data_IF_634284196697
#
_entry.id   IF_634284196697
#
_cell.length_a   1.000
_cell.length_b   1.000
_cell.length_c   1.000
_cell.angle_alpha   90.00
_cell.angle_beta   90.00
_cell.angle_gamma   90.00
#
_symmetry.space_group_name_H-M   'P 1'
#
loop_
_entity.id
_entity.type
_entity.pdbx_description
1 polymer ?
#
# COMPACT_ATOMS: atom_id res chain seq x y z
N UNK A 1 24.83 5.74 10.33
CA UNK A 1 24.16 4.36 10.42
C UNK A 1 23.22 4.73 9.71
N UNK A 2 22.67 3.88 8.59
CA UNK A 2 21.73 3.83 8.04
C UNK A 2 20.64 3.22 9.00
N UNK A 3 19.45 4.28 9.00
CA UNK A 3 18.19 3.44 10.06
C UNK A 3 17.51 2.44 9.55
N UNK A 4 17.27 1.48 9.85
CA UNK A 4 16.65 0.21 9.24
C UNK A 4 15.13 0.51 8.85
N UNK A 5 14.59 0.90 8.07
CA UNK A 5 13.07 1.09 7.83
C UNK A 5 12.41 -0.26 7.88
N UNK A 6 11.26 -0.34 8.79
CA UNK A 6 10.60 -2.34 8.82
C UNK A 6 9.43 -1.50 8.60
N UNK A 7 8.69 -2.69 7.71
CA UNK A 7 7.10 -2.48 7.83
C UNK A 7 6.77 -4.15 8.25
N UNK A 8 5.87 -3.83 8.14
CA UNK A 8 5.13 -5.35 8.67
C UNK A 8 3.80 -5.32 7.86
N UNK A 9 3.89 -6.33 6.97
CA UNK A 9 2.84 -6.71 6.29
C UNK A 9 1.96 -8.05 6.56
N UNK A 10 0.82 -7.45 7.03
CA UNK A 10 -0.26 -8.66 7.12
C UNK A 10 -1.04 -9.13 6.11
N UNK A 11 -1.42 -9.99 6.29
CA UNK A 11 -1.64 -10.65 4.59
C UNK A 11 -3.14 -11.34 5.10
N UNK A 12 -4.22 -11.57 4.73
CA UNK A 12 -5.71 -12.18 5.55
C UNK A 12 -5.39 -13.11 4.14
N UNK A 13 -5.30 -14.51 4.44
CA UNK A 13 -5.26 -15.98 2.91
C UNK A 13 -6.26 -17.21 3.37
N UNK A 14 -6.95 -16.56 2.32
CA UNK A 14 -8.22 -18.33 2.56
C UNK A 14 -6.99 -19.73 1.12
N UNK A 15 -6.11 -19.25 1.16
CA UNK A 15 -5.35 -20.65 -0.05
C UNK A 15 -3.61 -20.17 -0.24
N UNK A 16 -3.07 -21.22 -0.14
CA UNK A 16 -1.41 -21.63 -0.20
C UNK A 16 -0.87 -20.66 -1.58
N UNK A 17 -1.41 -20.74 -2.76
CA UNK A 17 -0.94 -20.66 -4.04
C UNK A 17 -0.84 -18.85 -4.20
N UNK A 18 -0.37 -18.02 -3.24
CA UNK A 18 -0.51 -16.70 -3.31
C UNK A 18 0.46 -16.27 -2.49
N UNK A 19 1.16 -17.00 -1.54
CA UNK A 19 2.78 -17.02 -1.00
C UNK A 19 3.44 -16.97 -1.90
N UNK A 20 3.46 -17.79 -2.97
CA UNK A 20 4.58 -17.34 -3.85
C UNK A 20 5.06 -16.13 -4.36
N UNK A 21 3.52 -15.53 -5.28
CA UNK A 21 3.47 -14.26 -5.69
C UNK A 21 3.47 -13.47 -5.10
N UNK A 22 2.90 -13.15 -3.39
CA UNK A 22 3.80 -11.86 -2.84
C UNK A 22 4.99 -11.66 -2.30
N UNK A 23 5.28 -13.45 -2.16
CA UNK A 23 6.95 -12.98 -1.58
C UNK A 23 7.66 -13.00 -2.75
N UNK A 24 7.94 -13.13 -4.06
CA UNK A 24 8.34 -12.55 -5.08
C UNK A 24 8.12 -11.08 -5.44
N UNK A 25 7.07 -10.78 -5.22
CA UNK A 25 6.53 -9.27 -4.76
C UNK A 25 7.16 -8.14 -4.29
N UNK A 26 7.29 -8.89 -2.90
CA UNK A 26 8.02 -8.14 -1.41
C UNK A 26 9.63 -8.14 -1.63
N UNK A 27 10.30 -9.60 -2.28
CA UNK A 27 11.73 -9.34 -2.41
C UNK A 27 12.01 -8.21 -3.80
N UNK A 28 11.27 -8.36 -4.69
CA UNK A 28 11.82 -7.11 -5.91
C UNK A 28 11.18 -5.62 -5.29
N UNK A 29 10.97 -5.68 -4.20
CA UNK A 29 10.66 -4.15 -3.61
C UNK A 29 11.73 -4.06 -2.44
N UNK A 30 12.08 -4.79 -1.60
CA UNK A 30 13.18 -4.90 -1.04
C UNK A 30 14.56 -4.81 -1.84
N UNK A 31 14.49 -5.25 -2.77
CA UNK A 31 15.89 -5.10 -3.98
C UNK A 31 15.89 -3.55 -4.20
N UNK A 32 14.42 -3.32 -4.66
CA UNK A 32 14.62 -2.01 -4.96
C UNK A 32 14.62 -0.43 -4.07
N UNK A 33 14.73 -1.04 -2.70
CA UNK A 33 14.71 -0.14 -1.68
C UNK A 33 15.70 -0.93 -0.49
N UNK A 34 17.17 -0.81 -0.39
CA UNK A 34 17.86 -1.44 0.11
C UNK A 34 17.87 -1.65 1.83
N UNK A 35 17.24 0.05 2.06
CA UNK A 35 16.91 -0.05 3.44
C UNK A 35 15.56 -0.40 4.13
N UNK A 36 15.00 -1.04 3.47
CA UNK A 36 13.44 -1.20 3.82
C UNK A 36 14.02 -3.09 4.06
N UNK A 37 13.02 -3.39 4.99
CA UNK A 37 12.94 -4.90 5.34
C UNK A 37 11.55 -5.02 5.75
N UNK A 38 10.89 -5.84 5.33
CA UNK A 38 9.66 -5.99 5.42
C UNK A 38 9.48 -7.64 5.96
N UNK A 39 8.66 -7.75 7.16
CA UNK A 39 8.21 -8.66 7.57
C UNK A 39 6.92 -9.15 7.45
N UNK A 40 6.78 -10.06 7.06
CA UNK A 40 5.74 -10.97 6.02
C UNK A 40 5.27 -11.40 7.50
N UNK A 41 3.71 -11.21 8.00
CA UNK A 41 2.98 -11.66 8.86
C UNK A 41 1.83 -13.02 8.49
N UNK A 42 1.69 -14.06 8.39
CA UNK A 42 0.54 -14.59 8.08
C UNK A 42 -0.80 -14.29 9.08
N UNK A 43 -1.62 -13.75 8.99
CA UNK A 43 -2.68 -13.72 9.70
C UNK A 43 -3.49 -14.72 9.40
N UNK A 44 -3.39 -16.42 9.33
CA UNK A 44 -4.36 -16.88 8.75
C UNK A 44 -5.15 -16.96 9.76
N UNK A 45 -6.25 -15.85 9.42
CA UNK A 45 -7.30 -16.12 10.27
C UNK A 45 -7.74 -15.21 11.61
N UNK A 46 -6.70 -14.40 11.54
CA UNK A 46 -6.94 -13.38 12.64
C UNK A 46 -8.29 -11.99 12.18
N UNK A 47 -9.67 -12.42 12.84
CA UNK A 47 -11.07 -12.04 12.04
C UNK A 47 -10.59 -10.19 12.38
N UNK A 48 -10.03 -9.81 13.59
CA UNK A 48 -9.60 -8.41 13.35
C UNK A 48 -8.78 -7.78 12.46
N UNK A 49 -8.15 -8.14 11.58
CA UNK A 49 -7.90 -7.62 10.36
C UNK A 49 -8.60 -7.69 9.62
N UNK A 50 -9.67 -8.60 9.04
CA UNK A 50 -11.28 -8.30 7.96
C UNK A 50 -11.99 -7.42 8.56
N UNK A 51 -12.13 -7.59 9.97
CA UNK A 51 -13.11 -6.33 10.28
C UNK A 51 -12.62 -5.04 10.36
N UNK A 52 -11.46 -4.43 10.43
CA UNK A 52 -10.68 -3.18 10.35
C UNK A 52 -11.23 -2.91 9.09
N UNK A 53 -10.82 -3.41 7.94
CA UNK A 53 -11.13 -3.26 6.89
C UNK A 53 -12.13 -2.72 5.80
N UNK A 54 -13.14 -4.51 6.92
CA UNK A 54 -14.72 -4.16 6.80
C UNK A 54 -15.16 -2.71 7.02
N UNK A 55 -14.30 -2.51 8.46
CA UNK A 55 -14.98 -0.91 8.63
C UNK A 55 -14.60 0.83 8.35
N UNK A 56 -13.49 0.22 7.62
CA UNK A 56 -12.98 1.18 6.91
C UNK A 56 -13.43 0.96 5.46
N UNK A 57 -14.18 -0.18 5.38
CA UNK A 57 -14.46 0.28 3.44
C UNK A 57 -13.39 -0.09 2.62
N UNK A 58 -11.85 -0.73 3.32
CA UNK A 58 -10.68 -0.33 2.33
C UNK A 58 -10.66 -1.96 2.09
N UNK A 59 -9.79 -2.34 0.98
CA UNK A 59 -8.95 -3.59 0.29
C UNK A 59 -8.17 -3.47 1.27
N UNK A 60 -7.28 -2.66 1.73
CA UNK A 60 -5.98 -2.49 1.86
C UNK A 60 -5.50 -1.27 3.11
N UNK A 61 -4.64 -1.33 4.08
CA UNK A 61 -4.19 0.16 4.42
C UNK A 61 -3.01 -0.02 5.11
N UNK A 62 -2.51 0.95 4.97
CA UNK A 62 -0.97 1.44 5.95
C UNK A 62 -0.90 1.97 6.91
N UNK A 63 -0.21 1.96 7.93
CA UNK A 63 -0.18 2.76 9.43
C UNK A 63 0.90 2.42 9.85
N UNK A 64 1.35 4.03 10.72
CA UNK A 64 2.40 4.28 11.18
C UNK A 64 2.30 3.66 13.02
N UNK A 65 3.48 2.36 13.77
CA UNK A 65 3.49 2.20 14.45
C UNK A 65 4.19 3.06 15.60
N UNK A 66 3.48 4.50 16.36
CA UNK A 66 4.37 4.79 16.87
C UNK A 66 5.27 4.71 18.25
N UNK A 67 5.02 3.62 18.47
CA UNK A 67 5.62 2.88 19.71
C UNK A 67 6.85 2.02 19.31
N UNK A 68 7.35 1.07 17.70
CA UNK A 68 8.00 0.98 17.40
C UNK A 68 8.66 1.19 16.27
N UNK A 69 8.19 2.38 15.40
CA UNK A 69 8.50 3.05 13.85
C UNK A 69 8.04 2.05 13.07
N UNK A 70 7.73 1.07 13.20
CA UNK A 70 7.54 0.57 12.33
C UNK A 70 6.20 0.83 11.06
N UNK A 71 6.01 0.70 10.50
CA UNK A 71 4.69 1.04 9.21
C UNK A 71 4.30 -0.81 9.26
N UNK A 72 2.25 -0.45 9.75
CA UNK A 72 2.22 -1.94 9.76
C UNK A 72 1.07 -1.81 8.66
N UNK A 73 0.90 -2.79 7.18
CA UNK A 73 0.32 -2.82 6.39
C UNK A 73 -0.70 -3.96 6.78
N UNK A 74 -2.26 -3.67 6.58
CA UNK A 74 -2.89 -4.90 6.35
C UNK A 74 -3.56 -4.97 5.51
N UNK A 75 -3.94 -6.19 4.28
CA UNK A 75 -4.16 -6.50 2.91
C UNK A 75 -5.40 -7.72 3.05
N UNK A 76 -6.33 -7.14 2.47
CA UNK A 76 -8.21 -7.79 2.43
C UNK A 76 -7.62 -9.13 1.33
N UNK A 77 -7.31 -10.27 1.07
CA UNK A 77 -6.89 -11.17 0.40
C UNK A 77 -8.50 -11.40 -0.90
N UNK A 78 -9.50 -11.21 -0.30
CA UNK A 78 -10.99 -11.72 -0.98
C UNK A 78 -11.00 -10.66 -2.45
N UNK A 79 -10.17 -9.60 -2.75
CA UNK A 79 -9.89 -9.03 -3.39
C UNK A 79 -9.01 -8.76 -4.44
N UNK A 80 -7.88 -9.83 -3.69
CA UNK A 80 -6.23 -9.38 -4.13
C UNK A 80 -5.79 -8.76 -5.46
N UNK A 81 -5.23 -7.66 -5.51
CA UNK A 81 -4.51 -6.82 -6.98
C UNK A 81 -3.33 -6.92 -6.18
N UNK A 82 -2.62 -6.95 -7.06
CA UNK A 82 -1.14 -6.47 -7.31
C UNK A 82 -1.11 -5.09 -7.01
N UNK A 83 -1.68 -4.20 -7.86
CA UNK A 83 -1.59 -2.28 -7.60
C UNK A 83 -1.87 -2.70 -6.13
N UNK A 84 -2.55 -3.28 -5.13
CA UNK A 84 -3.25 -2.74 -3.61
C UNK A 84 -1.56 -3.16 -2.78
N UNK A 85 -0.68 -3.97 -2.91
CA UNK A 85 -0.05 -4.41 -2.56
C UNK A 85 1.26 -2.96 -2.42
N UNK A 86 1.39 -2.57 -4.23
CA UNK A 86 2.08 -1.72 -4.31
C UNK A 86 2.05 -0.58 -4.03
N UNK A 87 0.60 -0.09 -3.73
CA UNK A 87 0.15 1.41 -3.33
C UNK A 87 0.25 1.53 -1.75
N UNK A 88 -0.14 0.15 -0.75
CA UNK A 88 0.17 0.14 0.13
C UNK A 88 1.82 -0.13 1.03
N UNK A 89 2.81 -0.67 -0.47
CA UNK A 89 3.78 0.29 0.16
C UNK A 89 4.40 1.30 -0.48
N UNK A 90 4.13 1.98 -1.36
CA UNK A 90 4.27 3.32 -1.57
C UNK A 90 3.57 4.52 -0.30
N UNK A 91 2.34 3.84 0.49
CA UNK A 91 1.69 4.66 1.71
C UNK A 91 3.16 4.45 2.60
N UNK A 92 3.39 3.17 3.02
CA UNK A 92 4.68 3.05 3.70
C UNK A 92 5.98 3.59 3.97
N UNK A 93 6.08 4.00 2.75
CA UNK A 93 7.23 5.07 1.96
C UNK A 93 7.09 6.32 2.47
N UNK A 94 6.22 7.08 2.22
CA UNK A 94 5.59 8.19 2.36
C UNK A 94 5.24 8.15 3.93
N UNK A 95 4.77 6.90 5.07
CA UNK A 95 4.60 7.50 6.55
C UNK A 95 5.94 7.47 6.80
N UNK A 96 7.58 6.93 6.54
CA UNK A 96 8.40 6.86 7.02
C UNK A 96 9.02 8.30 6.34
N UNK A 97 8.75 8.75 5.26
CA UNK A 97 9.33 10.12 5.06
C UNK A 97 8.93 11.20 5.63
N UNK A 98 6.98 11.30 5.65
CA UNK A 98 6.78 12.49 6.07
C UNK A 98 5.78 12.09 7.31
N UNK A 99 5.95 11.36 7.55
CA UNK A 99 5.14 11.18 9.33
C UNK A 99 3.47 10.38 8.89
N UNK A 100 2.70 10.89 9.79
CA UNK A 100 1.45 10.52 9.87
C UNK A 100 0.53 11.91 9.02
N UNK A 101 -0.43 11.62 8.22
CA UNK A 101 -1.60 12.68 7.72
C UNK A 101 -2.73 12.14 7.70
N UNK A 102 -3.94 13.20 8.25
CA UNK A 102 -4.59 12.88 8.88
C UNK A 102 -5.67 12.40 7.28
N UNK A 103 -6.40 11.61 7.43
CA UNK A 103 -7.73 10.83 6.01
C UNK A 103 -8.14 12.22 5.70
N UNK A 104 -8.48 12.39 4.43
CA UNK A 104 -9.14 13.74 3.84
C UNK A 104 -8.67 15.17 3.70
N UNK A 105 -7.63 14.82 4.32
CA UNK A 105 -6.43 16.39 4.25
C UNK A 105 -6.11 16.47 2.81
N UNK A 106 -5.89 17.80 2.66
CA UNK A 106 -4.99 18.46 1.22
C UNK A 106 -3.93 17.90 0.87
N UNK A 107 -3.08 17.45 2.54
CA UNK A 107 -1.87 16.66 2.25
C UNK A 107 -2.14 15.00 1.91
N UNK A 108 -3.06 14.13 2.47
CA UNK A 108 -3.79 13.57 2.31
C UNK A 108 -3.81 12.84 1.07
N UNK A 109 -4.59 13.86 -0.16
CA UNK A 109 -4.72 13.46 -1.46
C UNK A 109 -3.17 14.14 -2.32
N UNK A 110 -2.40 14.86 -1.74
CA UNK A 110 -1.82 15.02 -2.49
C UNK A 110 -0.74 13.67 -2.35
N UNK A 111 -0.61 12.84 -1.35
CA UNK A 111 0.12 12.14 -1.50
C UNK A 111 -0.49 10.82 -2.24
N UNK A 112 -1.74 10.60 -1.84
CA UNK A 112 -2.55 9.09 -2.62
C UNK A 112 -2.34 9.59 -4.25
N UNK A 113 -1.95 11.25 -4.98
CA UNK A 113 -1.71 11.37 -6.11
C UNK A 113 -0.56 10.74 -6.59
N UNK A 114 0.38 11.54 -5.43
CA UNK A 114 2.02 10.60 -5.76
C UNK A 114 2.46 9.31 -6.30
N UNK A 115 1.35 8.58 -5.26
CA UNK A 115 1.18 7.27 -5.24
C UNK A 115 0.40 6.44 -6.17
N UNK A 116 -0.19 6.87 -6.84
CA UNK A 116 -1.03 6.63 -8.02
C UNK A 116 -0.53 6.80 -9.11
N UNK A 117 0.53 8.18 -9.63
CA UNK A 117 1.04 9.07 -10.30
C UNK A 117 2.35 7.63 -10.60
N UNK A 118 2.89 7.37 -9.64
CA UNK A 118 4.24 6.75 -9.49
C UNK A 118 3.66 5.13 -9.94
N UNK A 119 2.45 4.70 -9.33
CA UNK A 119 2.18 3.18 -10.03
C UNK A 119 1.68 2.99 -11.46
N UNK A 120 1.16 4.12 -12.50
CA UNK A 120 0.95 4.24 -13.54
C UNK A 120 2.51 4.49 -14.30
N UNK A 121 3.41 5.34 -13.98
CA UNK A 121 4.96 5.38 -14.51
C UNK A 121 5.18 4.12 -14.18
N UNK A 122 5.52 3.75 -13.03
CA UNK A 122 6.05 2.15 -13.23
C UNK A 122 5.82 1.03 -13.52
N UNK A 123 4.33 1.22 -14.16
CA UNK A 123 3.51 0.12 -15.29
C UNK A 123 3.93 0.44 -16.62
N UNK A 124 3.66 1.75 -17.05
CA UNK A 124 4.00 1.89 -18.28
C UNK A 124 5.30 2.26 -18.50
N UNK A 125 6.56 2.20 -17.62
CA UNK A 125 7.81 1.97 -18.08
C UNK A 125 8.08 0.33 -17.81
N UNK A 126 7.30 -0.44 -17.53
CA UNK A 126 7.46 -1.50 -17.51
C UNK A 126 8.12 -2.47 -16.22
N UNK A 127 8.58 -1.42 -15.37
CA UNK A 127 9.44 -1.84 -13.75
C UNK A 127 8.26 -2.66 -12.89
N UNK A 128 7.11 -2.52 -12.85
CA UNK A 128 6.06 -2.86 -12.48
C UNK A 128 5.16 -3.77 -13.07
N UNK A 129 4.60 -5.08 -12.96
CA UNK A 129 3.48 -5.86 -13.39
C UNK A 129 2.25 -5.65 -13.00
N UNK A 130 1.45 -4.70 -13.29
CA UNK A 130 -0.16 -4.72 -12.92
C UNK A 130 -1.44 -5.21 -14.85
N UNK A 131 -1.75 -5.33 -14.15
CA UNK A 131 -2.95 -5.82 -15.17
C UNK A 131 -3.81 -4.63 -16.16
N UNK A 132 -4.45 -4.62 -17.23
CA UNK A 132 -4.70 -3.61 -17.60
C UNK A 132 -6.22 -3.01 -16.74
N UNK A 133 -7.02 -4.10 -16.24
CA UNK A 133 -7.85 -3.76 -15.06
C UNK A 133 -7.59 -2.75 -13.94
N UNK A 134 -6.54 -3.42 -13.47
CA UNK A 134 -5.59 -3.02 -12.07
C UNK A 134 -5.16 -1.51 -12.62
N UNK A 135 -4.44 -1.22 -14.08
CA UNK A 135 -3.55 0.19 -14.32
C UNK A 135 -5.13 0.87 -14.32
N UNK A 136 -6.19 0.96 -15.05
CA UNK A 136 -7.16 1.53 -15.27
C UNK A 136 -8.35 2.07 -14.18
N UNK A 137 -8.32 1.04 -12.81
CA UNK A 137 -9.02 1.15 -11.97
C UNK A 137 -7.39 1.96 -11.05
N UNK A 138 -6.53 2.31 -10.91
CA UNK A 138 -5.16 3.16 -10.53
C UNK A 138 -5.30 5.00 -11.49
N UNK A 139 -6.31 4.42 -12.75
CA UNK A 139 -5.98 5.99 -13.46
C UNK A 139 -7.51 6.51 -13.07
N UNK A 140 -8.64 5.62 -12.84
CA UNK A 140 -9.84 6.20 -11.90
C UNK A 140 -9.44 6.74 -10.67
N UNK A 141 -8.55 6.35 -9.53
CA UNK A 141 -8.45 6.74 -8.24
C UNK A 141 -7.82 8.26 -8.73
N UNK A 142 -6.66 8.12 -9.38
CA UNK A 142 -6.30 9.25 -9.37
C UNK A 142 -6.89 10.61 -9.79
N UNK A 143 -7.51 9.93 -10.98
CA UNK A 143 -8.68 11.49 -11.39
C UNK A 143 -9.93 11.91 -10.33
N UNK A 144 -9.98 10.75 -9.19
CA UNK A 144 -10.75 11.17 -7.78
C UNK A 144 -9.82 11.89 -7.27
N UNK A 145 -9.04 11.67 -6.50
CA UNK A 145 -8.33 11.92 -5.41
C UNK A 145 -7.49 13.54 -6.41
N UNK A 146 -7.24 13.41 -7.75
CA UNK A 146 -7.15 15.28 -8.19
C UNK A 146 -8.06 16.29 -8.27
N UNK A 147 -10.02 15.34 -8.15
CA UNK A 147 -10.95 16.30 -7.92
C UNK A 147 -11.41 16.49 -6.47
N UNK A 148 -11.22 15.85 -5.32
CA UNK A 148 -10.84 15.58 -4.19
C UNK A 148 -10.44 16.69 -3.72
N UNK A 149 -8.67 17.16 -4.49
CA UNK A 149 -7.61 17.70 -4.00
C UNK A 149 -8.35 19.17 -4.33
N UNK A 150 -8.58 19.01 -5.32
CA UNK A 150 -8.96 20.33 -6.13
C UNK A 150 -10.27 21.20 -5.17
N UNK A 151 -11.24 20.19 -4.91
CA UNK A 151 -12.11 21.12 -4.48
C UNK A 151 -11.74 21.69 -2.74
N UNK A 152 -10.80 20.84 -2.32
CA UNK A 152 -10.63 21.44 -0.79
C UNK A 152 -9.70 22.42 -0.91
N UNK A 153 -8.80 23.03 -2.31
CA UNK A 153 -7.85 23.99 -2.61
C UNK A 153 -8.79 25.72 -2.97
N UNK A 154 -10.33 25.23 -3.48
CA UNK A 154 -11.12 26.00 -3.46
C UNK A 154 -10.71 26.16 -5.24
#
# INVERSE_FOLDING_TARGET
>A
MVEEFKIVLSISFWGNTMIDKTGKLIKFFEYMNPNVHISVYRSSHDPGVGSLLSFFGAEGAASLNLDTGAVDISINDDVFRKAMIYEELGHALQYHRDGHVDVGSIDYYRREIEVAECLIERASNYRIKLSAAELKQTEINLKAYQEKLRNLEG
#
